data_IF_657985898891
#
_entry.id   IF_657985898891
#
_cell.length_a   1.000
_cell.length_b   1.000
_cell.length_c   1.000
_cell.angle_alpha   90.00
_cell.angle_beta   90.00
_cell.angle_gamma   90.00
#
_symmetry.space_group_name_H-M   'P 1'
#
loop_
_entity.id
_entity.type
_entity.pdbx_description
1 polymer ?
#
# COMPACT_ATOMS: atom_id res chain seq x y z
N UNK A 1 1.89 -0.11 10.69
CA UNK A 1 3.03 0.50 11.25
C UNK A 1 3.98 1.33 10.37
N UNK A 2 3.66 2.66 10.05
CA UNK A 2 4.30 3.31 8.90
C UNK A 2 4.40 4.76 10.11
N UNK A 3 5.47 5.59 9.79
CA UNK A 3 5.82 6.62 10.31
C UNK A 3 4.66 7.66 10.02
N UNK A 4 4.31 8.35 10.94
CA UNK A 4 3.01 9.22 10.40
C UNK A 4 2.91 10.56 9.58
N UNK A 5 4.31 11.09 9.85
CA UNK A 5 4.65 12.19 8.30
C UNK A 5 5.10 11.37 7.70
N UNK A 6 5.81 10.09 7.19
CA UNK A 6 5.65 10.07 5.66
C UNK A 6 4.44 9.40 5.48
N UNK A 7 3.31 8.67 6.18
CA UNK A 7 1.86 8.23 5.60
C UNK A 7 1.09 9.63 5.49
N UNK A 8 1.48 10.64 5.77
CA UNK A 8 0.94 11.60 5.30
C UNK A 8 1.56 12.48 3.83
N UNK A 9 2.83 12.28 4.11
CA UNK A 9 3.39 12.96 2.64
C UNK A 9 2.83 11.50 1.40
N UNK A 10 2.53 10.44 1.75
CA UNK A 10 2.54 9.76 0.51
C UNK A 10 1.07 9.58 0.44
N UNK A 11 0.33 10.13 1.10
CA UNK A 11 -1.16 10.10 0.96
C UNK A 11 -1.36 11.23 0.50
N UNK A 12 -0.63 12.46 0.33
CA UNK A 12 -0.58 13.27 -0.09
C UNK A 12 -0.48 13.74 -1.88
N UNK A 13 0.68 12.88 -1.94
CA UNK A 13 0.71 12.27 -3.12
C UNK A 13 0.35 11.67 -4.11
N UNK A 14 -0.38 10.73 -3.13
CA UNK A 14 -1.50 9.91 -4.08
C UNK A 14 -2.50 10.72 -4.44
N UNK A 15 -3.02 11.85 -3.68
CA UNK A 15 -4.62 12.40 -3.69
C UNK A 15 -4.49 12.96 -4.83
N UNK A 16 -3.35 13.32 -4.88
CA UNK A 16 -2.64 14.63 -6.73
C UNK A 16 -2.83 13.80 -7.12
N UNK A 17 -2.45 12.33 -7.41
CA UNK A 17 -2.37 11.83 -8.74
C UNK A 17 -3.09 10.71 -8.93
N UNK A 18 -4.77 11.02 -7.96
CA UNK A 18 -6.06 10.62 -8.24
C UNK A 18 -5.58 8.91 -7.88
N UNK A 19 -4.48 8.28 -7.53
CA UNK A 19 -4.10 6.88 -6.99
C UNK A 19 -4.93 6.70 -5.76
N UNK A 20 -5.29 5.34 -6.01
CA UNK A 20 -6.00 4.76 -4.47
C UNK A 20 -4.94 4.29 -3.66
N UNK A 21 -5.54 4.36 -2.38
CA UNK A 21 -4.79 3.58 -1.18
C UNK A 21 -5.55 2.67 -0.19
N UNK A 22 -5.00 1.84 -0.26
CA UNK A 22 -5.32 0.92 0.71
C UNK A 22 -4.44 0.64 2.08
N UNK A 23 -5.46 1.03 3.29
CA UNK A 23 -4.70 1.23 4.78
C UNK A 23 -4.77 -0.67 4.53
N UNK A 24 -3.35 -1.05 4.46
CA UNK A 24 -3.15 -2.81 5.31
C UNK A 24 -3.68 -2.61 6.45
N UNK A 25 -4.24 -3.75 7.35
CA UNK A 25 -4.60 -3.48 9.03
C UNK A 25 -3.48 -4.23 9.82
N UNK A 26 -2.16 -4.57 8.94
CA UNK A 26 -0.99 -5.45 9.37
C UNK A 26 0.40 -4.91 9.96
N UNK A 27 0.71 -5.49 10.74
CA UNK A 27 2.15 -5.02 10.95
C UNK A 27 3.08 -4.97 9.51
N UNK A 28 4.40 -3.80 9.65
CA UNK A 28 5.61 -4.16 8.57
C UNK A 28 5.96 -5.17 7.87
N UNK A 29 6.11 -6.17 9.14
CA UNK A 29 6.26 -7.46 8.82
C UNK A 29 6.06 -8.27 7.64
N UNK A 30 4.49 -8.34 8.57
CA UNK A 30 3.68 -9.00 7.67
C UNK A 30 3.55 -8.57 6.48
N UNK A 31 3.17 -7.27 6.23
CA UNK A 31 3.01 -6.81 4.73
C UNK A 31 4.62 -7.36 4.13
N UNK A 32 5.56 -7.02 4.51
CA UNK A 32 7.21 -7.59 4.03
C UNK A 32 7.11 -8.86 3.57
N UNK A 33 6.49 -9.94 4.48
CA UNK A 33 5.98 -11.48 4.21
C UNK A 33 5.21 -11.47 3.21
N UNK A 34 4.49 -11.43 3.24
CA UNK A 34 3.21 -10.98 1.85
C UNK A 34 3.87 -10.62 0.32
N UNK A 35 4.98 -9.94 0.27
CA UNK A 35 5.40 -9.32 -0.96
C UNK A 35 6.34 -10.41 -0.93
N UNK A 36 6.59 -11.11 0.06
CA UNK A 36 7.97 -12.27 -0.27
C UNK A 36 9.18 -11.57 -0.26
N UNK A 37 9.65 -10.96 0.59
CA UNK A 37 10.41 -10.31 1.63
C UNK A 37 11.19 -10.73 2.71
N UNK A 38 12.00 -11.25 2.48
CA UNK A 38 12.87 -11.18 4.48
C UNK A 38 13.33 -10.02 5.16
N UNK A 39 12.57 -8.74 4.76
CA UNK A 39 13.07 -7.58 5.46
C UNK A 39 11.27 -7.09 5.57
N UNK A 40 11.30 -6.06 6.92
CA UNK A 40 9.79 -4.84 6.92
C UNK A 40 9.97 -4.31 5.88
N UNK A 41 8.88 -3.71 5.33
CA UNK A 41 8.26 -3.08 3.97
C UNK A 41 6.89 -2.24 5.19
N UNK A 42 7.28 -0.75 4.46
CA UNK A 42 6.31 -0.17 5.24
C UNK A 42 4.87 0.80 5.07
N UNK A 43 5.45 0.56 3.00
CA UNK A 43 4.95 1.11 1.95
C UNK A 43 5.18 0.24 0.46
N UNK A 44 3.96 -0.34 -0.13
CA UNK A 44 4.14 -0.93 -1.05
C UNK A 44 3.72 -0.15 -1.86
N UNK A 45 3.95 0.08 -3.51
CA UNK A 45 3.39 0.70 -4.41
C UNK A 45 2.99 -0.06 -5.64
N UNK A 46 2.38 -0.50 -6.03
CA UNK A 46 2.11 -0.90 -7.10
C UNK A 46 2.22 0.12 -9.19
N UNK A 47 3.06 -0.65 -9.58
CA UNK A 47 3.43 0.07 -10.77
C UNK A 47 2.86 -0.52 -11.96
N UNK A 48 2.29 -1.68 -11.95
CA UNK A 48 1.87 -2.52 -12.93
C UNK A 48 1.24 -4.12 -12.07
N UNK A 49 0.01 -4.04 -12.53
CA UNK A 49 -0.78 -5.47 -12.05
C UNK A 49 -0.76 -6.80 -12.09
N UNK A 50 0.05 -7.00 -13.58
CA UNK A 50 0.07 -8.34 -13.95
C UNK A 50 -0.99 -9.15 -14.12
N UNK A 51 -1.06 -10.11 -13.23
CA UNK A 51 -2.25 -11.14 -13.49
C UNK A 51 -3.02 -10.78 -12.10
N UNK A 52 -2.56 -9.89 -11.55
CA UNK A 52 -2.78 -9.61 -10.04
C UNK A 52 -4.57 -9.15 -10.20
N UNK A 53 -5.53 -9.28 -9.00
CA UNK A 53 -6.63 -8.82 -8.98
C UNK A 53 -6.73 -7.83 -7.70
N UNK A 54 -5.45 -7.36 -7.58
CA UNK A 54 -5.33 -6.20 -6.31
C UNK A 54 -5.95 -5.01 -6.71
N UNK A 55 -6.60 -4.53 -7.87
CA UNK A 55 -7.19 -3.59 -8.10
C UNK A 55 -8.44 -3.46 -7.47
N UNK A 56 -9.04 -4.73 -7.40
CA UNK A 56 -10.64 -4.90 -7.03
C UNK A 56 -10.88 -4.23 -5.76
N UNK A 57 -9.96 -5.08 -4.68
CA UNK A 57 -9.92 -4.33 -3.04
C UNK A 57 -10.11 -3.12 -2.56
N UNK A 58 -9.57 -2.41 -3.81
CA UNK A 58 -9.93 -1.19 -3.67
C UNK A 58 -11.23 -0.44 -3.99
N UNK A 59 -12.11 -0.59 -4.61
CA UNK A 59 -14.03 -0.48 -4.95
C UNK A 59 -14.37 -0.90 -4.08
N UNK A 60 -14.45 -1.87 -2.72
CA UNK A 60 -15.60 -2.28 -2.03
C UNK A 60 -15.23 -1.12 -0.66
N UNK A 61 -14.97 -0.04 -0.74
CA UNK A 61 -14.57 1.17 0.32
C UNK A 61 -15.31 2.11 -0.27
N UNK A 62 -16.11 2.15 -1.42
CA UNK A 62 -16.47 3.80 -1.99
C UNK A 62 -18.15 3.57 -0.96
#
# INVERSE_FOLDING_TARGET
NTPPLRKSEIEYYAMLSKTSVHHFGGTNVALGTAAGKTFRVGIMTITDQGDSDLLNITEENK
#
